data_IF_195444932539
#
_entry.id   IF_195444932539
#
_cell.length_a   1.000
_cell.length_b   1.000
_cell.length_c   1.000
_cell.angle_alpha   90.00
_cell.angle_beta   90.00
_cell.angle_gamma   90.00
#
_symmetry.space_group_name_H-M   'P 1'
#
loop_
_entity.id
_entity.type
_entity.pdbx_description
1 polymer ?
#
# COMPACT_ATOMS: atom_id res chain seq x y z
N UNK A 1 -26.72 -68.03 64.58
CA UNK A 1 -25.90 -67.77 65.10
C UNK A 1 -25.12 -67.43 63.65
N UNK A 2 -25.34 -66.28 63.50
CA UNK A 2 -24.32 -66.12 62.59
C UNK A 2 -23.45 -64.58 62.90
N UNK A 3 -22.07 -65.18 62.62
CA UNK A 3 -20.90 -64.60 62.67
C UNK A 3 -20.98 -63.32 61.09
N UNK A 4 -20.78 -62.42 62.20
CA UNK A 4 -20.25 -61.04 61.09
C UNK A 4 -18.86 -60.95 61.09
N UNK A 5 -18.29 -61.04 59.98
CA UNK A 5 -17.32 -60.83 59.17
C UNK A 5 -16.93 -59.54 59.37
N UNK A 6 -15.67 -58.46 60.02
CA UNK A 6 -14.89 -57.18 59.49
C UNK A 6 -14.62 -57.10 58.34
N UNK A 7 -14.78 -55.67 58.00
CA UNK A 7 -14.10 -55.74 56.44
C UNK A 7 -13.10 -54.51 56.72
N UNK A 8 -11.98 -54.94 55.43
CA UNK A 8 -10.94 -53.86 55.76
C UNK A 8 -11.03 -52.55 55.64
N UNK A 9 -10.32 -51.48 56.12
CA UNK A 9 -10.07 -50.03 55.67
C UNK A 9 -9.36 -49.78 54.49
N UNK A 10 -10.10 -49.35 53.69
CA UNK A 10 -9.10 -49.02 52.62
C UNK A 10 -8.62 -47.38 52.86
N UNK A 11 -7.31 -47.99 52.64
CA UNK A 11 -6.29 -46.31 52.48
C UNK A 11 -6.65 -45.79 51.46
N UNK A 12 -7.55 -44.35 51.60
CA UNK A 12 -7.83 -43.54 50.69
C UNK A 12 -5.50 -42.75 50.13
N UNK A 13 -5.32 -43.12 48.92
CA UNK A 13 -4.25 -42.63 48.25
C UNK A 13 -4.52 -41.72 47.64
N UNK A 14 -3.85 -40.14 48.18
CA UNK A 14 -4.14 -39.09 48.02
C UNK A 14 -3.57 -38.35 47.00
N UNK A 15 -4.20 -39.05 44.97
CA UNK A 15 -3.05 -38.47 44.10
C UNK A 15 -3.20 -36.95 44.40
N UNK A 16 -2.47 -35.90 44.33
CA UNK A 16 -2.05 -34.53 43.79
C UNK A 16 -1.39 -34.40 42.85
N UNK A 17 -2.61 -34.27 41.76
CA UNK A 17 -2.22 -33.40 40.43
C UNK A 17 -1.53 -32.42 40.40
N UNK A 18 -0.40 -32.35 40.24
CA UNK A 18 0.23 -30.54 39.83
C UNK A 18 -0.27 -30.36 38.62
N UNK A 19 -1.26 -29.77 38.44
CA UNK A 19 -1.44 -28.75 37.18
C UNK A 19 0.10 -27.95 36.91
N UNK A 20 1.02 -28.06 35.29
CA UNK A 20 1.75 -27.58 35.02
C UNK A 20 0.94 -26.67 34.33
N UNK A 21 0.40 -25.81 34.69
CA UNK A 21 -0.01 -24.69 33.72
C UNK A 21 1.04 -23.91 32.81
N UNK A 22 0.76 -25.11 31.41
CA UNK A 22 1.19 -24.62 30.02
C UNK A 22 0.61 -23.21 29.74
N UNK A 23 1.65 -21.82 30.02
CA UNK A 23 1.41 -20.69 30.18
C UNK A 23 1.15 -20.38 28.26
N UNK A 24 0.16 -20.30 27.38
CA UNK A 24 0.10 -20.28 26.17
C UNK A 24 0.87 -18.35 26.45
N UNK A 25 1.36 -18.48 25.57
CA UNK A 25 1.99 -17.04 25.25
C UNK A 25 1.09 -16.78 24.14
N UNK A 26 -0.14 -15.95 24.65
CA UNK A 26 -0.62 -15.47 23.19
C UNK A 26 0.29 -14.41 22.95
N UNK A 27 0.75 -14.40 21.75
CA UNK A 27 1.37 -13.48 21.01
C UNK A 27 -0.05 -12.38 20.75
N UNK A 28 0.29 -11.34 20.97
CA UNK A 28 -0.10 -10.22 20.72
C UNK A 28 0.08 -9.82 19.29
N UNK A 29 -1.04 -10.81 18.22
CA UNK A 29 -0.84 -10.31 16.98
C UNK A 29 -2.10 -8.96 17.28
N UNK A 30 -1.06 -7.53 17.30
CA UNK A 30 -2.05 -6.46 17.26
C UNK A 30 -1.63 -6.17 15.56
N UNK A 31 -2.89 -5.59 14.74
CA UNK A 31 -2.19 -6.00 13.56
C UNK A 31 -1.51 -4.33 13.78
N UNK A 32 -0.07 -4.32 13.57
CA UNK A 32 0.15 -3.66 13.34
C UNK A 32 -0.37 -2.78 12.00
N UNK A 33 -0.33 -1.13 12.24
CA UNK A 33 -0.58 -0.15 11.49
C UNK A 33 0.03 0.04 10.53
N UNK A 34 -0.31 -0.12 8.62
CA UNK A 34 0.76 0.20 7.71
C UNK A 34 1.86 1.34 8.01
N UNK A 35 2.66 0.99 7.72
CA UNK A 35 3.68 2.25 7.48
C UNK A 35 3.47 3.07 6.68
N UNK A 36 4.01 4.36 6.76
CA UNK A 36 3.49 5.55 5.65
C UNK A 36 4.58 4.92 4.62
N UNK A 37 4.03 5.42 3.19
CA UNK A 37 4.61 5.64 2.06
C UNK A 37 5.72 6.75 2.32
N UNK A 38 6.99 6.35 2.28
CA UNK A 38 8.08 7.96 1.94
C UNK A 38 7.25 9.32 1.13
N UNK A 39 6.76 8.62 -0.37
CA UNK A 39 6.72 9.38 -1.48
C UNK A 39 5.70 9.10 -2.26
N UNK A 40 4.74 9.56 -2.46
CA UNK A 40 3.53 9.29 -3.25
C UNK A 40 2.90 10.61 -3.93
N UNK A 41 2.59 10.21 -4.80
CA UNK A 41 2.57 11.62 -5.64
C UNK A 41 1.01 10.77 -6.90
N UNK A 42 -0.01 11.49 -7.30
CA UNK A 42 -0.83 11.42 -7.95
C UNK A 42 -0.93 13.08 -8.78
N UNK A 43 -1.09 13.20 -10.06
CA UNK A 43 -1.02 14.40 -10.79
C UNK A 43 -1.22 14.54 -11.91
N UNK A 44 -2.08 15.69 -12.69
CA UNK A 44 -2.10 15.90 -14.43
C UNK A 44 -0.93 16.45 -14.75
N UNK A 45 -0.10 16.37 -15.75
CA UNK A 45 0.75 16.71 -16.68
C UNK A 45 0.48 17.45 -17.73
N UNK A 46 0.92 18.55 -18.06
CA UNK A 46 0.72 19.04 -19.70
C UNK A 46 1.82 19.05 -20.18
N UNK A 47 2.08 18.85 -21.53
CA UNK A 47 3.38 19.03 -22.45
C UNK A 47 2.56 20.56 -22.86
N UNK A 48 3.32 21.36 -22.87
CA UNK A 48 3.78 22.54 -23.10
C UNK A 48 3.44 22.62 -24.96
N UNK A 49 3.82 21.84 -25.50
CA UNK A 49 4.26 21.59 -27.22
C UNK A 49 2.72 21.68 -27.50
N UNK A 50 2.22 20.83 -27.28
CA UNK A 50 1.20 20.13 -28.27
C UNK A 50 -0.47 20.19 -27.11
N UNK A 51 -0.14 20.39 -26.07
CA UNK A 51 -1.24 20.72 -24.86
C UNK A 51 -1.96 18.96 -24.69
N UNK A 52 -0.91 17.77 -24.64
CA UNK A 52 -1.68 16.44 -24.28
C UNK A 52 -1.39 16.97 -22.94
N UNK A 53 -2.67 15.45 -21.98
CA UNK A 53 -2.52 16.07 -21.21
C UNK A 53 -2.41 14.15 -20.56
N UNK A 54 -1.88 14.24 -19.45
CA UNK A 54 -1.60 12.37 -19.10
C UNK A 54 -1.74 12.50 -17.11
N UNK A 55 -2.30 11.79 -16.65
CA UNK A 55 -2.40 11.16 -15.41
C UNK A 55 -1.18 10.69 -15.05
N UNK A 56 0.03 11.20 -14.15
CA UNK A 56 1.26 10.50 -13.81
C UNK A 56 0.96 10.09 -12.09
N UNK A 57 1.45 8.79 -11.83
CA UNK A 57 1.53 8.22 -10.73
C UNK A 57 2.89 7.73 -10.15
N UNK A 58 3.41 8.48 -9.17
CA UNK A 58 4.56 8.31 -8.54
C UNK A 58 4.66 7.81 -7.02
N UNK A 59 5.48 6.89 -6.94
CA UNK A 59 5.91 6.05 -5.68
C UNK A 59 7.05 5.43 -5.30
N UNK A 60 7.43 6.20 -4.36
CA UNK A 60 9.34 5.33 -3.59
C UNK A 60 8.14 4.73 -2.34
N UNK A 61 8.41 3.67 -2.52
CA UNK A 61 8.33 2.87 -1.61
C UNK A 61 8.95 2.62 -0.63
N UNK A 62 9.19 1.84 0.81
CA UNK A 62 9.83 1.28 1.74
C UNK A 62 11.21 0.68 0.59
N UNK A 63 12.44 1.14 1.62
CA UNK A 63 13.96 0.99 1.23
C UNK A 63 14.16 -0.99 1.21
N UNK A 64 13.09 -2.13 1.64
CA UNK A 64 13.15 -2.86 1.71
C UNK A 64 12.55 -3.93 -0.09
N UNK A 65 11.97 -2.66 -0.86
CA UNK A 65 11.20 -2.83 -2.09
C UNK A 65 9.96 -3.27 -1.68
N UNK A 66 8.96 -2.97 -2.49
CA UNK A 66 7.33 -3.64 -2.51
C UNK A 66 7.66 -4.42 -3.78
N UNK A 67 6.40 -5.95 -3.06
CA UNK A 67 5.84 -6.91 -4.24
C UNK A 67 4.72 -7.05 -4.57
N UNK A 68 3.80 -5.64 -3.66
CA UNK A 68 2.63 -5.38 -4.28
C UNK A 68 2.36 -4.20 -4.21
N UNK A 69 1.41 -3.49 -4.96
CA UNK A 69 1.07 -1.88 -4.71
C UNK A 69 -0.24 -2.20 -5.57
N UNK A 70 -1.21 -1.43 -4.75
CA UNK A 70 -2.67 -2.05 -5.22
C UNK A 70 -2.89 -0.20 -5.15
N UNK A 71 -3.35 0.49 -5.91
CA UNK A 71 -4.23 2.16 -5.88
C UNK A 71 -5.67 1.72 -6.39
N UNK A 72 -6.45 2.88 -5.53
CA UNK A 72 -7.91 2.87 -5.39
C UNK A 72 -8.14 4.26 -5.70
N UNK A 73 -9.10 4.36 -6.90
CA UNK A 73 -9.80 5.82 -6.95
C UNK A 73 -10.38 6.22 -6.25
N UNK A 74 -10.99 7.46 -6.33
CA UNK A 74 -12.32 8.31 -5.36
C UNK A 74 -13.66 7.54 -4.82
N UNK A 75 -13.90 7.04 -6.35
CA UNK A 75 -15.21 5.95 -6.66
C UNK A 75 -15.03 5.02 -6.16
N UNK A 76 -14.29 4.28 -5.76
CA UNK A 76 -13.76 2.83 -5.02
C UNK A 76 -13.34 2.08 -6.47
N UNK A 77 -12.92 1.84 -7.36
CA UNK A 77 -12.10 1.53 -8.14
C UNK A 77 -10.79 0.97 -8.15
N UNK A 78 -10.41 0.26 -8.69
CA UNK A 78 -8.93 -0.22 -8.65
C UNK A 78 -8.30 0.09 -9.85
N UNK A 79 -7.04 0.78 -9.91
CA UNK A 79 -7.05 1.74 -10.74
C UNK A 79 -5.31 1.02 -11.27
N UNK A 80 -4.73 0.28 -9.87
CA UNK A 80 -3.41 -0.18 -10.50
C UNK A 80 -3.67 -1.33 -9.26
N UNK A 81 -3.16 -2.52 -10.17
CA UNK A 81 -3.19 -4.00 -9.28
C UNK A 81 -1.57 -4.48 -9.80
N UNK A 82 -0.98 -4.08 -9.12
CA UNK A 82 0.98 -4.38 -9.40
C UNK A 82 1.34 -5.33 -8.50
N UNK A 83 1.74 -7.01 -9.19
CA UNK A 83 2.49 -7.83 -8.53
C UNK A 83 3.61 -8.23 -8.92
N UNK A 84 4.74 -8.48 -8.28
CA UNK A 84 5.88 -8.92 -8.12
C UNK A 84 6.18 -9.85 -7.67
N UNK A 85 6.12 -11.32 -8.03
CA UNK A 85 5.77 -12.54 -7.02
C UNK A 85 7.29 -12.73 -6.98
N UNK A 86 8.11 -13.01 -7.74
CA UNK A 86 9.76 -13.51 -8.37
C UNK A 86 10.19 -12.32 -7.03
N UNK A 87 10.25 -11.19 -6.75
CA UNK A 87 10.75 -10.42 -6.00
C UNK A 87 10.86 -10.24 -4.57
N UNK A 88 11.25 -11.93 -4.63
CA UNK A 88 10.99 -12.52 -3.17
C UNK A 88 12.47 -11.66 -2.00
N UNK A 89 13.34 -11.07 -2.59
CA UNK A 89 14.64 -10.69 -1.79
C UNK A 89 14.77 -9.20 -1.99
N UNK A 90 14.06 -8.55 -3.41
CA UNK A 90 14.44 -7.28 -3.52
C UNK A 90 13.22 -6.88 -4.27
N UNK A 91 12.56 -5.72 -3.91
CA UNK A 91 10.83 -5.91 -4.42
C UNK A 91 11.60 -4.78 -5.33
N UNK A 92 10.40 -4.17 -5.96
CA UNK A 92 10.15 -2.43 -6.65
C UNK A 92 10.11 -1.54 -5.78
N UNK A 93 10.92 -0.11 -5.85
CA UNK A 93 11.56 0.38 -4.69
C UNK A 93 10.54 2.11 -5.24
N UNK A 94 10.44 2.09 -6.38
CA UNK A 94 10.04 3.14 -7.16
C UNK A 94 9.27 2.75 -8.56
N UNK A 95 8.26 3.25 -8.77
CA UNK A 95 7.13 3.20 -9.54
C UNK A 95 6.66 4.35 -10.09
N UNK A 96 6.76 4.54 -11.24
CA UNK A 96 6.32 5.62 -12.27
C UNK A 96 5.29 4.92 -12.95
N UNK A 97 3.89 5.55 -13.10
CA UNK A 97 2.69 4.92 -14.16
C UNK A 97 2.58 5.65 -14.80
N UNK A 98 2.28 6.08 -16.04
CA UNK A 98 1.84 7.56 -16.69
C UNK A 98 0.33 6.69 -17.41
N UNK A 99 -0.56 7.78 -17.79
CA UNK A 99 -1.93 7.53 -18.38
C UNK A 99 -1.39 7.42 -20.17
N UNK A 100 -2.18 6.96 -21.10
CA UNK A 100 -2.24 7.53 -22.00
C UNK A 100 -2.04 8.85 -22.32
N UNK A 101 -1.93 9.47 -23.19
CA UNK A 101 -2.33 11.12 -23.42
C UNK A 101 -2.97 11.66 -24.76
N UNK A 102 -4.46 11.21 -24.35
CA UNK A 102 -5.74 11.15 -25.24
C UNK A 102 -5.73 12.64 -25.71
N UNK A 103 -6.26 12.90 -26.84
CA UNK A 103 -7.36 14.39 -27.18
C UNK A 103 -8.29 14.98 -26.14
N UNK A 104 -8.95 13.69 -25.87
CA UNK A 104 -10.25 13.81 -25.36
C UNK A 104 -9.94 14.01 -23.55
N UNK A 105 -9.55 14.97 -23.04
CA UNK A 105 -9.12 15.37 -21.97
C UNK A 105 -10.30 15.44 -20.98
N UNK A 106 -11.49 15.52 -21.53
CA UNK A 106 -12.99 15.62 -20.30
C UNK A 106 -12.74 13.94 -20.46
N UNK A 107 -12.65 13.03 -21.26
CA UNK A 107 -12.53 11.12 -21.20
C UNK A 107 -11.39 10.90 -20.04
N UNK A 108 -10.58 11.49 -20.14
CA UNK A 108 -9.45 10.73 -19.57
C UNK A 108 -9.86 11.28 -17.52
N UNK A 109 -10.17 13.01 -17.76
CA UNK A 109 -10.78 13.39 -16.37
C UNK A 109 -11.79 12.32 -15.72
N UNK A 110 -12.60 11.67 -16.48
CA UNK A 110 -14.03 11.10 -16.15
C UNK A 110 -12.92 9.71 -15.89
N UNK A 111 -12.07 8.94 -16.68
CA UNK A 111 -11.27 7.79 -16.03
C UNK A 111 -10.40 8.10 -14.79
N UNK A 112 -10.35 9.18 -14.41
CA UNK A 112 -9.39 9.51 -13.45
C UNK A 112 -10.07 10.79 -12.97
N UNK A 113 -11.05 10.41 -11.99
CA UNK A 113 -11.93 11.25 -11.33
C UNK A 113 -10.55 12.51 -10.42
N UNK A 114 -11.05 13.97 -10.00
CA UNK A 114 -10.46 14.23 -8.41
C UNK A 114 -10.87 13.76 -7.64
N UNK A 115 -9.58 13.77 -6.32
CA UNK A 115 -10.31 13.21 -4.98
C UNK A 115 -9.02 12.75 -5.00
N UNK A 116 -9.06 12.35 -3.44
CA UNK A 116 -8.25 11.01 -2.89
C UNK A 116 -7.87 9.54 -3.00
N UNK A 117 -6.72 9.04 -3.58
CA UNK A 117 -6.36 7.95 -4.28
C UNK A 117 -5.85 7.62 -3.04
N UNK A 118 -6.06 6.39 -2.86
CA UNK A 118 -5.32 5.12 -1.41
C UNK A 118 -4.19 4.27 -2.52
N UNK A 119 -3.39 4.31 -1.89
CA UNK A 119 -2.33 3.37 -2.13
C UNK A 119 -1.84 2.46 -0.97
N UNK A 120 -2.02 1.11 -1.10
CA UNK A 120 -1.38 0.12 -0.37
C UNK A 120 -0.51 -0.76 -0.63
N UNK A 121 -0.17 -1.59 -0.15
CA UNK A 121 0.44 -2.81 -0.73
C UNK A 121 1.61 -3.28 0.57
N UNK A 122 2.85 -4.19 -0.05
CA UNK A 122 3.67 -5.18 0.73
C UNK A 122 4.47 -5.23 0.64
N UNK A 123 5.86 -5.12 1.44
CA UNK A 123 7.01 -5.44 1.40
C UNK A 123 7.65 -6.61 0.74
N UNK A 124 9.18 -6.65 0.12
CA UNK A 124 9.55 -8.52 -0.01
C UNK A 124 9.68 -8.59 1.50
N UNK A 125 9.63 -7.84 2.73
CA UNK A 125 9.73 -8.77 4.13
C UNK A 125 8.59 -9.22 4.82
N UNK A 126 7.08 -8.64 3.78
CA UNK A 126 5.63 -9.23 4.56
C UNK A 126 5.29 -7.67 4.87
N UNK A 127 6.00 -6.58 5.31
CA UNK A 127 5.53 -5.18 6.01
C UNK A 127 4.27 -4.75 4.97
N UNK A 128 3.37 -4.10 5.35
CA UNK A 128 2.12 -3.64 5.15
C UNK A 128 2.50 -2.08 5.01
N UNK A 129 2.58 -1.27 4.01
CA UNK A 129 2.46 0.00 3.98
C UNK A 129 1.18 0.87 2.98
N UNK A 130 1.16 2.27 3.74
CA UNK A 130 -0.27 3.00 3.02
C UNK A 130 0.02 4.21 3.01
N UNK A 131 -0.62 4.67 2.30
CA UNK A 131 -0.15 6.31 2.01
C UNK A 131 -2.06 6.73 1.00
N UNK A 132 -1.80 7.76 1.12
CA UNK A 132 -2.30 8.47 0.00
C UNK A 132 -2.10 9.89 -0.54
N UNK A 133 -3.02 10.29 -1.26
CA UNK A 133 -2.35 11.39 -2.54
C UNK A 133 -3.80 11.73 -3.61
N UNK A 134 -4.25 13.42 -3.71
CA UNK A 134 -5.12 14.42 -3.86
C UNK A 134 -4.88 14.13 -5.57
N UNK A 135 -5.96 14.02 -6.53
CA UNK A 135 -5.45 14.18 -7.43
C UNK A 135 -6.09 15.53 -7.93
N UNK A 136 -5.70 16.56 -8.49
CA UNK A 136 -6.09 17.91 -9.03
C UNK A 136 -6.79 17.55 -10.42
N UNK A 137 -7.88 18.47 -10.89
CA UNK A 137 -8.09 18.43 -11.96
C UNK A 137 -7.53 20.01 -12.83
N UNK A 138 -6.70 20.51 -11.94
CA UNK A 138 -6.34 22.23 -12.13
C UNK A 138 -5.23 21.64 -12.50
N UNK A 139 -4.61 22.18 -14.05
CA UNK A 139 -3.59 22.50 -14.33
C UNK A 139 -2.80 23.99 -14.37
N UNK A 140 -1.59 23.90 -14.60
CA UNK A 140 -0.91 25.44 -14.39
C UNK A 140 -0.81 25.67 -15.77
N UNK A 141 -0.82 27.27 -16.02
CA UNK A 141 -0.91 27.70 -17.06
C UNK A 141 0.62 27.62 -17.83
N UNK A 142 0.00 27.35 -19.16
CA UNK A 142 1.45 26.58 -20.23
C UNK A 142 2.72 27.86 -20.12
N UNK A 143 3.56 27.10 -19.87
CA UNK A 143 4.80 27.70 -19.28
C UNK A 143 5.61 28.81 -20.98
N UNK A 144 5.89 29.52 -20.36
CA UNK A 144 6.55 30.25 -21.59
C UNK A 144 7.74 31.00 -21.67
N UNK A 145 8.89 30.87 -22.81
CA UNK A 145 10.05 31.20 -22.48
C UNK A 145 9.88 33.29 -22.53
N UNK A 146 10.17 33.64 -21.52
CA UNK A 146 10.65 35.22 -21.87
C UNK A 146 11.91 35.70 -22.30
N UNK A 147 12.72 34.81 -21.76
CA UNK A 147 14.15 35.03 -21.85
C UNK A 147 15.15 33.98 -22.11
N UNK A 148 15.96 33.73 -23.62
CA UNK A 148 15.54 34.34 -24.90
C UNK A 148 14.29 34.18 -25.03
N UNK A 149 13.47 35.07 -26.26
CA UNK A 149 12.46 35.22 -26.60
C UNK A 149 12.26 33.54 -27.55
N UNK A 150 10.98 33.26 -27.87
CA UNK A 150 10.56 32.04 -28.45
C UNK A 150 10.86 32.19 -29.56
N UNK A 151 12.21 31.17 -30.35
CA UNK A 151 12.45 31.50 -32.02
C UNK A 151 13.45 32.26 -31.85
N UNK A 152 14.33 32.68 -30.67
CA UNK A 152 15.42 33.36 -30.87
C UNK A 152 16.69 33.15 -31.65
N UNK A 153 17.04 33.03 -32.57
CA UNK A 153 18.33 32.92 -33.12
C UNK A 153 19.88 33.21 -32.68
N UNK A 154 20.03 33.84 -32.36
CA UNK A 154 21.14 34.88 -31.61
C UNK A 154 21.41 34.66 -30.08
N UNK A 155 21.19 33.80 -29.25
CA UNK A 155 21.54 33.71 -28.10
C UNK A 155 22.96 34.07 -27.38
N UNK A 156 23.48 35.22 -27.08
CA UNK A 156 25.20 34.70 -26.30
C UNK A 156 25.26 34.46 -24.94
#
# INVERSE_FOLDING_TARGET
>A
MNLVKPAPALAGLALILTWLGLASASGDDQPTSPRPIPEVSIRFEQNATDGDVEVVFELVGPDEGMTQLTVVAPDGRTVVDFTAPDAKKYGVREFVFESPEPTDVEGLKAAYPAGEYSFAGTTAAGVKFAGSSTLSHELPPTASFLHPAQHATDVA
#
